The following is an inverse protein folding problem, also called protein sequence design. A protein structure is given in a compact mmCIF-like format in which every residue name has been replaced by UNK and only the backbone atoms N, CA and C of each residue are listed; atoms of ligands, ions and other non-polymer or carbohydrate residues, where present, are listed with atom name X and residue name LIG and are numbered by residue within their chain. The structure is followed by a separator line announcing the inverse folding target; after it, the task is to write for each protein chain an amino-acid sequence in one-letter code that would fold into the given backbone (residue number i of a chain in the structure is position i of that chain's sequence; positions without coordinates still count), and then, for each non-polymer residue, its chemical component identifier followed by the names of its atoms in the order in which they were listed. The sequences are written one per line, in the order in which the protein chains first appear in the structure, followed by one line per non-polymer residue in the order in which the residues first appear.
data_IF_825814072463
#
_entry.id   IF_825814072463
#
_cell.length_a   1.000
_cell.length_b   1.000
_cell.length_c   1.000
_cell.angle_alpha   90.00
_cell.angle_beta   90.00
_cell.angle_gamma   90.00
#
_symmetry.space_group_name_H-M   'P 1'
#
loop_
_entity.id
_entity.type
_entity.pdbx_description
1 polymer ?
#
# COMPACT_ATOMS: atom_id res chain seq x y z
N UNK A 1 -24.31 16.72 -12.64
CA UNK A 1 -23.96 17.25 -13.94
C UNK A 1 -25.42 16.32 -14.67
N UNK A 2 -26.46 17.05 -15.31
CA UNK A 2 -27.38 16.59 -16.19
C UNK A 2 -26.36 16.43 -17.67
N UNK A 3 -26.66 15.58 -18.45
CA UNK A 3 -25.63 15.05 -19.75
C UNK A 3 -27.24 15.38 -20.66
N UNK A 4 -28.33 15.89 -20.15
CA UNK A 4 -29.05 15.99 -21.00
C UNK A 4 -28.56 16.48 -22.59
N UNK A 5 -29.27 15.76 -23.94
CA UNK A 5 -28.65 16.13 -25.09
C UNK A 5 -27.12 16.23 -25.52
N UNK A 6 -25.98 15.60 -24.96
CA UNK A 6 -25.05 15.09 -24.77
C UNK A 6 -24.86 13.51 -25.86
N UNK A 7 -24.49 13.39 -27.33
CA UNK A 7 -24.15 11.68 -27.77
C UNK A 7 -23.46 11.04 -26.73
N UNK A 8 -23.89 9.87 -26.54
CA UNK A 8 -23.68 8.74 -25.75
C UNK A 8 -22.08 8.49 -25.52
N UNK A 9 -21.48 8.46 -27.00
CA UNK A 9 -19.60 8.20 -26.84
C UNK A 9 -19.00 9.60 -26.09
N UNK A 10 -20.00 10.99 -26.46
CA UNK A 10 -18.86 12.04 -25.95
C UNK A 10 -19.66 11.97 -24.53
N UNK A 11 -20.86 11.65 -24.14
CA UNK A 11 -21.18 11.52 -22.59
C UNK A 11 -19.96 11.08 -21.55
N UNK A 12 -19.82 9.55 -22.47
CA UNK A 12 -19.10 8.22 -21.53
C UNK A 12 -17.75 9.17 -21.71
N UNK A 13 -17.00 10.09 -22.73
CA UNK A 13 -15.63 10.33 -22.67
C UNK A 13 -15.39 10.85 -21.54
N UNK A 14 -16.86 12.35 -21.41
CA UNK A 14 -16.58 12.88 -20.50
C UNK A 14 -16.32 12.17 -19.07
N UNK A 15 -17.35 11.32 -18.89
CA UNK A 15 -17.18 10.74 -16.85
C UNK A 15 -16.21 10.39 -17.14
N UNK A 16 -15.51 9.40 -18.22
CA UNK A 16 -14.41 8.87 -17.68
C UNK A 16 -13.12 10.23 -17.28
N UNK A 17 -13.02 10.81 -18.20
CA UNK A 17 -12.26 11.99 -17.84
C UNK A 17 -11.98 12.42 -16.23
N UNK A 18 -13.54 12.63 -16.08
CA UNK A 18 -13.82 13.78 -14.81
C UNK A 18 -13.45 12.37 -13.93
N UNK A 19 -14.04 11.02 -13.75
CA UNK A 19 -13.12 10.06 -13.07
C UNK A 19 -12.01 9.82 -12.87
N UNK A 20 -10.95 10.11 -13.72
CA UNK A 20 -9.48 10.48 -14.06
C UNK A 20 -9.00 11.44 -12.90
N UNK A 21 -9.99 12.37 -13.28
CA UNK A 21 -9.50 13.95 -12.36
C UNK A 21 -9.59 13.77 -10.80
N UNK A 22 -10.86 13.08 -10.77
CA UNK A 22 -11.04 12.76 -9.26
C UNK A 22 -10.49 11.91 -8.87
N UNK A 23 -9.99 10.75 -9.35
CA UNK A 23 -8.84 9.93 -8.52
C UNK A 23 -7.43 10.80 -8.52
N UNK A 24 -7.11 11.53 -9.51
CA UNK A 24 -5.73 12.68 -9.32
C UNK A 24 -6.36 13.50 -8.35
N UNK A 25 -7.51 13.98 -7.93
CA UNK A 25 -7.38 14.71 -6.46
C UNK A 25 -8.05 13.62 -5.54
N UNK A 26 -7.19 12.67 -5.32
CA UNK A 26 -7.90 11.98 -4.26
C UNK A 26 -9.20 11.69 -3.77
N UNK A 27 -10.18 12.04 -4.28
CA UNK A 27 -11.99 11.90 -4.15
C UNK A 27 -12.12 10.30 -4.46
N UNK A 28 -11.98 8.97 -4.18
CA UNK A 28 -12.16 8.09 -4.60
C UNK A 28 -13.49 7.77 -4.50
N UNK A 29 -14.36 7.96 -4.06
CA UNK A 29 -15.80 7.86 -3.82
C UNK A 29 -16.66 8.59 -5.13
N UNK A 30 -16.27 9.92 -5.45
CA UNK A 30 -16.81 10.53 -6.30
C UNK A 30 -16.28 9.94 -7.88
N UNK A 31 -15.13 9.20 -7.32
CA UNK A 31 -14.60 8.48 -9.14
C UNK A 31 -15.36 7.25 -9.11
N UNK A 32 -15.48 6.56 -8.20
CA UNK A 32 -16.65 5.05 -8.48
C UNK A 32 -17.51 5.65 -8.93
N UNK A 33 -18.16 6.58 -8.15
CA UNK A 33 -19.93 6.87 -8.71
C UNK A 33 -20.07 7.19 -10.23
N UNK A 34 -18.89 7.31 -10.46
CA UNK A 34 -18.74 7.54 -12.62
C UNK A 34 -18.62 6.72 -13.25
N UNK A 35 -17.38 5.84 -12.79
CA UNK A 35 -16.81 4.66 -13.00
C UNK A 35 -17.77 3.48 -13.53
N UNK A 36 -18.67 3.30 -12.22
CA UNK A 36 -19.95 2.51 -11.66
C UNK A 36 -21.13 2.84 -12.86
N UNK A 37 -21.43 4.36 -13.19
CA UNK A 37 -21.94 4.65 -14.30
C UNK A 37 -21.66 4.33 -15.70
N UNK A 38 -20.47 4.59 -15.72
CA UNK A 38 -19.94 3.93 -16.78
C UNK A 38 -19.97 3.02 -17.21
N UNK A 39 -19.55 1.45 -16.17
CA UNK A 39 -19.52 0.49 -16.41
C UNK A 39 -21.36 -0.07 -16.64
N UNK A 40 -22.05 0.30 -15.73
CA UNK A 40 -23.65 0.14 -16.26
C UNK A 40 -24.57 0.27 -17.53
N UNK A 41 -23.31 1.62 -18.09
CA UNK A 41 -23.84 2.18 -19.61
C UNK A 41 -23.52 1.40 -20.78
N UNK A 42 -21.75 1.22 -20.29
CA UNK A 42 -20.73 0.83 -21.29
C UNK A 42 -20.09 -0.14 -20.86
N UNK A 43 -20.69 -1.32 -20.82
CA UNK A 43 -19.56 -2.45 -20.22
C UNK A 43 -17.88 -2.70 -21.37
N UNK A 44 -16.61 -3.15 -20.53
CA UNK A 44 -16.12 -3.18 -21.24
C UNK A 44 -15.28 -1.46 -21.93
N UNK A 45 -15.74 -0.46 -21.48
CA UNK A 45 -15.27 0.84 -21.75
C UNK A 45 -13.79 0.71 -21.12
N UNK A 46 -12.67 1.00 -22.05
CA UNK A 46 -11.24 1.47 -22.19
C UNK A 46 -11.39 0.10 -20.26
N UNK A 47 -10.36 0.69 -19.58
CA UNK A 47 -10.07 0.12 -18.67
C UNK A 47 -11.39 0.46 -17.06
N UNK A 48 -12.17 0.63 -17.71
CA UNK A 48 -13.15 0.97 -16.31
C UNK A 48 -13.41 -0.02 -15.43
N UNK A 49 -13.15 -1.35 -15.84
CA UNK A 49 -14.11 -2.54 -15.00
C UNK A 49 -12.48 -2.81 -13.88
N UNK A 50 -10.89 -2.65 -14.43
CA UNK A 50 -9.95 -2.61 -13.98
C UNK A 50 -9.93 -1.34 -12.73
N UNK A 51 -10.69 -0.16 -12.95
CA UNK A 51 -10.28 0.99 -11.87
C UNK A 51 -11.01 0.50 -11.21
N UNK A 52 -13.07 0.42 -11.19
CA UNK A 52 -13.52 -0.09 -10.75
C UNK A 52 -13.29 -1.36 -9.31
N UNK A 53 -12.76 -2.39 -9.32
CA UNK A 53 -12.11 -3.16 -8.85
C UNK A 53 -11.27 -2.50 -8.11
N UNK A 54 -10.39 -1.97 -8.51
CA UNK A 54 -9.31 -1.26 -7.64
C UNK A 54 -9.72 -0.28 -6.84
N UNK A 55 -10.45 0.95 -7.48
CA UNK A 55 -10.86 1.74 -6.19
C UNK A 55 -11.99 1.61 -5.50
N UNK A 56 -12.71 0.35 -5.70
CA UNK A 56 -13.58 0.00 -4.69
C UNK A 56 -12.92 -0.88 -3.65
N UNK A 57 -12.02 -1.29 -3.74
CA UNK A 57 -11.55 -1.95 -2.58
C UNK A 57 -10.44 -1.11 -1.64
N UNK A 58 -10.23 0.11 -2.22
CA UNK A 58 -9.60 1.00 -2.10
C UNK A 58 -10.40 1.77 -0.67
N UNK A 59 -11.68 2.08 -1.36
CA UNK A 59 -12.69 3.06 -0.78
C UNK A 59 -13.55 1.73 0.40
N UNK A 60 -13.30 0.61 0.25
CA UNK A 60 -14.18 -0.35 1.24
C UNK A 60 -12.88 -0.47 2.54
N UNK A 61 -11.31 -0.17 2.82
CA UNK A 61 -10.64 -0.03 2.97
C UNK A 61 -9.67 1.47 3.42
N UNK A 62 -10.12 2.18 4.58
CA UNK A 62 -9.57 3.52 4.64
C UNK A 62 -8.07 3.52 5.11
N UNK A 63 -7.99 3.07 5.51
CA UNK A 63 -5.97 2.34 5.96
C UNK A 63 -5.28 2.19 4.54
N UNK A 64 -6.24 1.61 3.32
CA UNK A 64 -5.46 1.11 1.82
C UNK A 64 -5.47 2.88 1.29
N UNK A 65 -6.72 3.59 1.35
CA UNK A 65 -6.47 5.03 0.82
C UNK A 65 -5.09 5.73 1.65
N UNK A 66 -4.86 5.23 3.19
CA UNK A 66 -4.28 6.21 3.66
C UNK A 66 -3.44 5.56 3.43
N UNK A 67 -2.41 3.93 3.24
CA UNK A 67 -1.48 3.89 2.67
C UNK A 67 -0.87 4.33 1.96
N UNK A 68 -1.34 4.49 0.46
CA UNK A 68 -1.32 5.15 -0.57
C UNK A 68 -1.34 6.78 -0.87
N UNK A 69 -2.07 7.44 -0.27
CA UNK A 69 -2.60 8.80 -0.70
C UNK A 69 -2.52 10.13 0.29
N UNK A 70 -2.44 9.39 1.44
CA UNK A 70 -2.15 10.36 2.91
C UNK A 70 -0.74 11.16 2.60
N UNK A 71 -0.40 12.15 3.29
CA UNK A 71 1.11 12.83 3.46
C UNK A 71 2.14 12.36 3.88
N UNK A 72 3.42 12.53 4.02
CA UNK A 72 4.05 11.83 4.79
C UNK A 72 4.17 11.45 5.52
N UNK A 73 3.65 12.39 6.68
CA UNK A 73 3.81 12.37 8.44
C UNK A 73 2.52 11.18 8.36
N UNK A 74 1.60 12.17 8.20
CA UNK A 74 0.47 10.34 8.64
C UNK A 74 0.62 8.97 7.84
N UNK A 75 1.53 8.99 6.79
CA UNK A 75 1.95 7.63 6.24
C UNK A 75 2.87 6.97 7.35
N UNK A 76 3.39 7.84 8.00
CA UNK A 76 4.65 7.10 9.08
C UNK A 76 4.19 6.56 9.97
N UNK A 77 3.10 7.67 10.53
CA UNK A 77 1.81 7.42 11.99
C UNK A 77 1.27 5.48 11.73
N UNK A 78 0.81 5.94 10.21
CA UNK A 78 -0.08 4.22 9.71
C UNK A 78 1.35 3.31 9.74
N UNK A 79 2.95 3.25 9.12
CA UNK A 79 3.61 2.47 9.30
C UNK A 79 3.91 2.06 10.88
N UNK A 80 4.05 2.89 11.89
CA UNK A 80 3.82 2.59 13.02
C UNK A 80 3.04 1.89 13.98
N UNK A 81 2.01 2.29 13.38
CA UNK A 81 0.97 1.58 13.84
C UNK A 81 0.69 0.02 13.34
N UNK A 82 1.06 -0.28 12.21
CA UNK A 82 1.06 -1.36 11.47
C UNK A 82 2.20 -2.24 12.14
N UNK A 83 3.07 -1.67 12.83
CA UNK A 83 4.51 -2.55 13.30
C UNK A 83 3.76 -3.24 14.57
N UNK A 84 3.20 -1.99 15.47
CA UNK A 84 2.55 -2.42 16.77
C UNK A 84 1.55 -3.64 16.24
N UNK A 85 0.56 -3.29 15.42
CA UNK A 85 -0.24 -4.44 15.68
C UNK A 85 0.31 -5.95 15.08
N UNK A 86 1.14 -5.86 14.17
CA UNK A 86 1.84 -7.07 13.43
C UNK A 86 2.69 -7.73 14.60
N UNK A 87 3.60 -7.20 15.45
CA UNK A 87 4.16 -7.29 17.05
C UNK A 87 3.16 -6.60 17.86
N UNK A 88 1.71 -7.29 17.98
CA UNK A 88 0.51 -7.72 18.74
C UNK A 88 1.32 -7.66 20.64
N UNK A 89 2.29 -8.88 20.93
CA UNK A 89 2.32 -9.57 22.05
C UNK A 89 3.91 -8.87 22.35
N UNK A 90 4.30 -8.16 21.45
CA UNK A 90 5.77 -7.74 22.24
C UNK A 90 5.42 -6.69 22.54
N UNK A 91 6.67 -5.96 23.33
CA UNK A 91 7.12 -4.21 23.15
C UNK A 91 7.89 -3.95 22.29
N UNK A 92 7.27 -2.52 21.51
CA UNK A 92 7.84 -2.56 19.92
C UNK A 92 8.65 -0.96 20.78
N UNK A 93 10.12 -0.50 20.63
CA UNK A 93 10.23 0.86 20.25
C UNK A 93 11.33 1.09 19.03
N UNK A 94 10.63 2.23 18.59
CA UNK A 94 11.06 2.84 17.33
C UNK A 94 12.27 3.72 17.54
N UNK A 95 13.38 3.03 16.74
CA UNK A 95 14.56 3.61 16.80
C UNK A 95 15.08 4.64 16.24
N UNK A 96 15.00 4.53 14.73
CA UNK A 96 14.79 5.55 13.20
C UNK A 96 13.79 5.42 12.52
N UNK A 97 13.79 6.33 11.78
CA UNK A 97 12.80 6.29 10.12
C UNK A 97 13.40 7.30 9.58
N UNK A 98 13.90 6.67 8.37
CA UNK A 98 14.10 7.36 7.00
C UNK A 98 13.05 7.27 6.14
N UNK A 99 12.96 8.55 5.80
CA UNK A 99 12.01 8.71 4.76
C UNK A 99 12.47 8.91 3.12
N UNK A 100 12.13 8.48 2.12
CA UNK A 100 12.51 8.79 0.41
C UNK A 100 11.29 8.99 -0.36
N UNK A 101 11.36 9.09 -1.43
CA UNK A 101 10.27 9.74 -1.85
C UNK A 101 9.38 8.42 -2.41
N UNK A 102 9.50 7.47 -2.22
CA UNK A 102 8.78 5.90 -2.66
C UNK A 102 8.67 5.40 -1.45
N UNK A 103 9.05 5.48 -0.42
CA UNK A 103 9.51 4.63 0.54
C UNK A 103 9.61 5.39 2.13
N UNK A 104 9.22 4.51 3.21
CA UNK A 104 9.65 4.60 4.67
C UNK A 104 10.65 3.44 5.40
N UNK A 105 11.20 4.26 5.36
CA UNK A 105 12.28 2.83 6.68
C UNK A 105 11.79 3.20 8.06
N UNK A 106 11.82 2.23 8.75
CA UNK A 106 11.98 1.98 10.21
C UNK A 106 12.32 1.12 10.75
N UNK A 107 12.96 1.43 11.55
CA UNK A 107 14.09 0.61 12.42
C UNK A 107 13.44 0.44 14.21
N UNK A 108 13.21 -0.48 14.61
CA UNK A 108 12.71 -1.07 15.75
C UNK A 108 13.39 -1.60 16.20
N UNK A 109 13.39 -1.68 17.94
CA UNK A 109 13.91 -3.14 18.99
C UNK A 109 12.41 -3.35 19.43
N UNK A 110 12.13 -4.99 18.62
CA UNK A 110 11.41 -5.28 19.42
C UNK A 110 11.79 -6.63 20.62
N UNK A 111 10.63 -6.26 21.91
CA UNK A 111 11.22 -6.98 22.90
C UNK A 111 9.94 -8.13 23.17
N UNK A 112 9.73 -9.59 23.49
CA UNK A 112 8.86 -10.40 23.98
C UNK A 112 9.43 -11.01 25.69
N UNK A 113 8.71 -11.43 25.86
CA UNK A 113 9.04 -12.33 27.40
C UNK A 113 10.34 -13.39 26.96
N UNK A 114 10.26 -14.00 25.81
CA UNK A 114 10.97 -15.20 25.19
C UNK A 114 12.59 -14.73 24.35
N UNK A 115 12.16 -13.37 23.65
CA UNK A 115 12.93 -12.82 22.59
C UNK A 115 13.38 -11.63 22.29
N UNK A 116 14.52 -11.24 21.60
CA UNK A 116 14.34 -9.66 21.58
C UNK A 116 15.21 -9.76 19.94
N UNK A 117 14.99 -8.62 19.32
CA UNK A 117 15.36 -8.48 17.97
C UNK A 117 15.22 -7.01 17.57
N UNK A 118 16.28 -6.69 16.87
CA UNK A 118 16.31 -5.43 16.06
C UNK A 118 15.95 -5.71 15.04
N UNK A 119 14.92 -4.90 14.44
CA UNK A 119 14.13 -5.18 12.74
C UNK A 119 13.75 -4.01 12.29
N UNK A 120 13.87 -4.24 11.10
CA UNK A 120 13.88 -3.19 9.66
C UNK A 120 12.89 -3.32 9.01
N UNK A 121 12.19 -2.32 8.78
CA UNK A 121 10.65 -2.10 7.65
C UNK A 121 10.94 -1.31 6.74
N UNK A 122 10.66 -1.92 5.84
CA UNK A 122 10.84 -1.01 4.25
C UNK A 122 9.37 -0.69 3.84
N UNK A 123 8.50 0.13 4.09
CA UNK A 123 7.08 0.25 3.38
C UNK A 123 6.87 0.93 1.72
N UNK A 124 6.60 0.10 1.05
CA UNK A 124 6.81 1.06 -0.38
C UNK A 124 5.50 1.46 -0.71
N UNK A 125 5.30 2.56 -1.14
CA UNK A 125 4.42 3.24 -1.48
C UNK A 125 3.71 3.12 -2.93
N UNK A 126 3.91 1.66 -3.30
CA UNK A 126 3.46 1.33 -5.19
C UNK A 126 2.71 0.53 -4.91
N UNK A 127 1.89 0.05 -6.25
CA UNK A 127 1.23 -0.80 -6.50
C UNK A 127 2.19 -1.41 -7.46
N UNK A 128 3.20 -0.97 -7.97
CA UNK A 128 3.97 -1.75 -8.97
C UNK A 128 4.73 -3.22 -8.48
N UNK A 129 5.34 -3.89 -9.41
CA UNK A 129 6.18 -4.96 -9.35
C UNK A 129 7.49 -4.55 -8.89
N UNK A 130 8.23 -4.72 -7.68
CA UNK A 130 9.21 -4.85 -6.92
C UNK A 130 10.14 -5.38 -7.34
N UNK A 131 11.29 -5.20 -7.79
CA UNK A 131 12.34 -6.23 -8.81
C UNK A 131 13.23 -7.01 -7.11
N UNK A 132 14.11 -7.69 -7.41
CA UNK A 132 15.04 -8.33 -6.80
C UNK A 132 15.78 -7.36 -6.09
N UNK A 133 16.66 -5.93 -7.23
CA UNK A 133 17.56 -5.37 -7.11
C UNK A 133 17.51 -4.94 -5.67
N UNK A 134 15.81 -3.96 -5.38
CA UNK A 134 15.64 -3.35 -3.93
C UNK A 134 15.27 -3.79 -2.80
N UNK A 135 15.47 -5.45 -3.12
CA UNK A 135 15.01 -6.52 -1.95
C UNK A 135 16.69 -7.03 -1.55
N UNK A 136 17.85 -7.16 -2.95
CA UNK A 136 19.21 -6.86 -2.25
C UNK A 136 19.74 -5.71 -1.80
N UNK A 137 19.38 -4.38 -1.90
CA UNK A 137 19.81 -2.98 -1.33
C UNK A 137 19.04 -3.22 -0.03
N UNK A 138 18.07 -3.77 0.24
CA UNK A 138 17.56 -3.93 1.52
C UNK A 138 18.07 -4.59 2.59
N UNK A 139 18.25 -5.79 2.31
CA UNK A 139 19.12 -6.74 2.56
C UNK A 139 21.17 -6.31 3.12
N UNK A 140 21.16 -5.63 2.04
CA UNK A 140 22.92 -4.92 2.82
C UNK A 140 22.86 -3.70 3.99
N UNK A 141 21.17 -3.11 3.86
CA UNK A 141 20.89 -2.18 4.68
C UNK A 141 20.73 -2.67 6.19
N UNK A 142 20.27 -3.88 5.76
CA UNK A 142 19.63 -4.80 7.48
C UNK A 142 21.09 -5.17 8.02
N UNK A 143 22.38 -5.73 7.14
CA UNK A 143 24.07 -6.17 7.49
C UNK A 143 24.31 -4.30 8.36
N UNK A 144 24.15 -3.31 7.26
CA UNK A 144 25.02 -2.40 7.75
C UNK A 144 24.54 -1.79 8.93
N UNK A 145 23.32 -1.85 9.03
CA UNK A 145 22.45 -1.29 10.27
C UNK A 145 22.59 -2.42 11.57
N UNK A 146 22.96 -3.42 11.48
CA UNK A 146 23.24 -5.10 12.51
C UNK A 146 21.75 -4.95 13.23
N UNK A 147 20.64 -5.01 11.95
CA UNK A 147 19.43 -5.72 12.13
C UNK A 147 19.34 -7.15 12.01
N UNK A 148 18.64 -7.72 12.74
CA UNK A 148 18.70 -9.26 13.12
C UNK A 148 17.92 -9.70 11.43
N UNK A 149 16.70 -8.95 11.20
CA UNK A 149 16.15 -9.34 10.25
C UNK A 149 15.22 -8.28 9.55
N UNK A 150 14.51 -8.34 8.43
CA UNK A 150 14.01 -6.99 8.04
C UNK A 150 12.53 -7.66 6.91
N UNK A 151 11.80 -6.65 7.04
CA UNK A 151 10.24 -6.50 6.14
C UNK A 151 10.04 -5.60 4.95
N UNK A 152 9.97 -6.14 3.61
CA UNK A 152 9.78 -5.27 2.62
C UNK A 152 8.50 -5.28 2.85
N UNK A 153 7.26 -4.18 2.67
CA UNK A 153 5.80 -4.31 3.14
C UNK A 153 5.41 -3.77 1.60
N UNK A 154 4.37 -4.34 1.01
CA UNK A 154 3.78 -3.48 -0.15
C UNK A 154 2.47 -3.55 -0.22
N UNK A 155 1.46 -2.63 -1.20
CA UNK A 155 0.41 -2.67 -1.62
C UNK A 155 0.61 -3.35 -3.34
N UNK A 156 1.72 -3.56 -3.78
CA UNK A 156 2.24 -4.13 -5.04
C UNK A 156 2.24 -5.62 -4.86
N UNK A 157 3.08 -6.31 -5.80
CA UNK A 157 3.93 -7.61 -5.48
C UNK A 157 5.16 -7.65 -5.72
N UNK A 158 6.10 -8.46 -5.61
CA UNK A 158 7.30 -8.53 -5.69
C UNK A 158 7.86 -9.66 -6.75
N UNK A 159 8.83 -9.51 -7.83
CA UNK A 159 8.91 -10.88 -8.97
C UNK A 159 9.56 -11.77 -8.43
N UNK A 160 9.39 -12.97 -8.90
CA UNK A 160 9.47 -13.94 -8.86
C UNK A 160 11.50 -14.10 -8.48
N UNK A 161 11.92 -13.22 -8.72
CA UNK A 161 13.37 -13.45 -8.80
C UNK A 161 13.41 -12.69 -6.73
N UNK A 162 12.62 -11.89 -6.71
CA UNK A 162 12.72 -11.09 -4.94
C UNK A 162 12.52 -12.14 -4.12
N UNK A 163 11.17 -13.19 -4.35
CA UNK A 163 10.96 -13.94 -3.90
C UNK A 163 11.88 -14.91 -3.82
N UNK A 164 12.67 -15.69 -5.13
CA UNK A 164 13.97 -16.82 -5.02
C UNK A 164 15.20 -15.94 -3.88
N UNK A 165 15.16 -14.76 -4.20
CA UNK A 165 16.24 -13.80 -3.36
C UNK A 165 15.98 -14.12 -1.96
N UNK A 166 14.87 -14.19 -1.22
CA UNK A 166 14.84 -13.98 0.05
C UNK A 166 14.63 -15.52 0.85
N UNK A 167 14.66 -16.46 -0.24
CA UNK A 167 14.55 -17.66 0.48
C UNK A 167 16.13 -18.39 1.32
N UNK A 168 15.77 -18.18 2.50
CA UNK A 168 17.28 -18.68 3.54
C UNK A 168 17.92 -17.51 3.98
N UNK A 169 17.11 -16.51 3.90
CA UNK A 169 17.85 -15.07 4.57
C UNK A 169 16.63 -14.34 5.17
N UNK A 170 17.66 -13.35 6.27
CA UNK A 170 16.58 -12.54 7.33
C UNK A 170 15.36 -11.45 6.57
N UNK A 171 15.04 -11.99 5.78
CA UNK A 171 14.20 -10.68 4.67
C UNK A 171 13.03 -11.42 4.26
N UNK A 172 11.54 -10.91 5.05
CA UNK A 172 10.30 -11.32 4.66
C UNK A 172 9.67 -10.41 3.65
N UNK A 173 8.56 -10.77 2.93
CA UNK A 173 7.90 -9.63 1.88
C UNK A 173 6.33 -9.97 2.23
N UNK A 174 5.70 -8.97 2.35
CA UNK A 174 4.53 -8.96 2.64
C UNK A 174 3.96 -7.93 1.61
N UNK A 175 3.19 -8.95 1.06
CA UNK A 175 1.97 -7.94 -0.16
C UNK A 175 0.56 -7.45 0.06
N UNK A 176 0.03 -7.46 -0.69
CA UNK A 176 -1.63 -6.65 -0.37
C UNK A 176 -2.24 -7.63 0.58
N UNK A 177 -2.00 -8.82 0.27
CA UNK A 177 -3.13 -9.99 0.79
C UNK A 177 -2.51 -9.91 2.44
N UNK A 178 -1.70 -9.81 2.97
CA UNK A 178 -1.61 -9.87 4.06
C UNK A 178 -1.63 -8.30 4.67
N UNK A 179 -0.75 -7.48 4.08
CA UNK A 179 -1.01 -6.27 4.56
C UNK A 179 -2.35 -5.59 4.88
N UNK A 180 -3.20 -6.38 3.84
CA UNK A 180 -4.63 -5.75 4.04
C UNK A 180 -5.20 -6.36 5.26
N UNK A 181 -4.69 -7.73 5.71
CA UNK A 181 -5.27 -7.82 6.92
C UNK A 181 -5.09 -7.27 8.32
N UNK A 182 -3.45 -6.87 7.96
CA UNK A 182 -3.05 -5.88 9.45
C UNK A 182 -3.55 -4.70 9.22
N UNK A 183 -3.68 -4.17 7.95
CA UNK A 183 -4.26 -2.45 8.17
C UNK A 183 -6.02 -2.42 8.85
N UNK A 184 -6.55 -3.42 8.40
CA UNK A 184 -8.16 -3.89 8.67
C UNK A 184 -8.03 -3.84 10.30
N UNK A 185 -7.03 -4.59 11.09
CA UNK A 185 -6.88 -4.71 12.41
C UNK A 185 -6.58 -3.00 13.19
N UNK A 186 -5.44 -2.33 12.35
CA UNK A 186 -5.31 -0.92 12.79
C UNK A 186 -6.82 -0.21 12.86
N UNK A 187 -7.80 -0.33 11.73
CA UNK A 187 -8.94 0.31 12.30
C UNK A 187 -9.88 -0.17 13.05
N UNK A 188 -9.73 -1.21 14.00
CA UNK A 188 -10.39 -1.67 14.82
C UNK A 188 -10.21 -1.27 16.29
N UNK A 189 -9.01 -1.09 16.24
CA UNK A 189 -8.08 -0.29 17.43
C UNK A 189 -8.03 1.15 17.50
N UNK A 190 -8.86 1.90 17.10
CA UNK A 190 -9.30 3.57 17.01
C UNK A 190 -10.80 3.16 17.28
#
# INVERSE_FOLDING_TARGET
MKLENVPDKIAVQILYRCAVAYIGLNNIPRALTLLKRIQATHAGYRDVDTLVVRYQELNQNRNFQAYLMTGTSDFVVLCRNFISVFFKDAFVKIEDVAIAAESVEIICFVSSNKWQSKVMFRFYRTQTIIGDIYIREFHTKIRDTKCDSGYCVTLGTFSDSAHKYTEGRPVDLIEKDELSKILKRISLNN
#
